data_IF_020827735423
#
_entry.id   IF_020827735423
#
_cell.length_a   1.000
_cell.length_b   1.000
_cell.length_c   1.000
_cell.angle_alpha   90.00
_cell.angle_beta   90.00
_cell.angle_gamma   90.00
#
_symmetry.space_group_name_H-M   'P 1'
#
loop_
_entity.id
_entity.type
_entity.pdbx_description
1 polymer ?
#
# COMPACT_ATOMS: atom_id res chain seq x y z
N UNK A 1 -9.66 -10.66 -17.72
CA UNK A 1 -9.79 -9.43 -15.98
C UNK A 1 -9.13 -8.14 -16.83
N UNK A 2 -9.84 -7.09 -16.97
CA UNK A 2 -9.54 -5.80 -17.16
C UNK A 2 -9.17 -5.25 -15.87
N UNK A 3 -7.20 -5.83 -15.72
CA UNK A 3 -6.56 -4.49 -14.59
C UNK A 3 -6.71 -3.21 -15.14
N UNK A 4 -7.28 -2.39 -14.88
CA UNK A 4 -8.00 -0.55 -15.25
C UNK A 4 -6.87 -0.17 -14.56
N UNK A 5 -5.96 0.36 -15.76
CA UNK A 5 -5.75 1.76 -15.51
C UNK A 5 -5.36 2.44 -14.81
N UNK A 6 -3.95 2.57 -14.02
CA UNK A 6 -3.87 3.68 -13.05
C UNK A 6 -3.91 4.62 -13.31
N UNK A 7 -4.36 5.62 -12.16
CA UNK A 7 -5.03 6.79 -12.66
C UNK A 7 -4.04 7.31 -12.00
N UNK A 8 -3.87 8.74 -12.28
CA UNK A 8 -2.32 9.54 -11.92
C UNK A 8 -2.39 9.39 -10.44
N UNK A 9 -3.29 9.90 -9.72
CA UNK A 9 -3.71 9.29 -8.53
C UNK A 9 -2.59 8.59 -7.78
N UNK A 10 -3.21 7.23 -8.13
CA UNK A 10 -2.19 5.86 -7.89
C UNK A 10 -0.81 6.38 -8.25
N UNK A 11 -0.71 6.53 -9.38
CA UNK A 11 0.66 6.98 -10.07
C UNK A 11 1.63 7.95 -8.91
N UNK A 12 0.70 8.89 -8.40
CA UNK A 12 1.19 10.21 -7.34
C UNK A 12 1.49 9.17 -5.90
N UNK A 13 0.87 8.10 -5.66
CA UNK A 13 0.96 7.84 -4.25
C UNK A 13 1.91 6.80 -4.49
N UNK A 14 2.36 5.86 -5.64
CA UNK A 14 3.36 5.15 -5.95
C UNK A 14 4.47 5.98 -6.26
N UNK A 15 4.92 6.59 -6.27
CA UNK A 15 5.90 8.06 -6.72
C UNK A 15 5.79 8.32 -5.11
N UNK A 16 5.34 8.88 -4.43
CA UNK A 16 4.91 9.20 -2.86
C UNK A 16 5.73 8.19 -2.16
N UNK A 17 5.23 6.98 -2.13
CA UNK A 17 5.97 5.81 -1.50
C UNK A 17 7.55 5.67 -2.09
N UNK A 18 7.66 5.67 -3.05
CA UNK A 18 9.57 5.40 -3.90
C UNK A 18 10.20 6.44 -3.19
N UNK A 19 10.25 7.81 -2.86
CA UNK A 19 10.98 8.66 -2.93
C UNK A 19 11.48 8.62 -0.91
N UNK A 20 12.58 9.00 -1.13
CA UNK A 20 12.92 8.81 0.38
C UNK A 20 13.99 10.34 0.82
N UNK A 21 13.72 10.89 1.59
CA UNK A 21 12.59 10.76 2.47
C UNK A 21 11.03 10.69 1.90
N UNK A 22 10.26 9.75 2.59
CA UNK A 22 8.67 10.20 2.40
C UNK A 22 8.13 11.77 2.72
N UNK A 23 8.01 12.15 1.29
CA UNK A 23 7.93 13.58 1.65
C UNK A 23 6.40 14.31 1.89
N UNK A 24 5.56 13.23 2.00
CA UNK A 24 3.94 13.49 2.32
C UNK A 24 2.99 12.90 3.12
N UNK A 25 2.45 13.01 3.64
CA UNK A 25 1.53 11.55 4.56
C UNK A 25 0.73 11.24 3.48
N UNK A 26 0.94 9.75 3.23
CA UNK A 26 -0.03 9.05 2.55
C UNK A 26 -1.06 8.87 3.57
N UNK A 27 -2.50 8.65 3.33
CA UNK A 27 -3.39 8.24 3.74
C UNK A 27 -3.63 6.75 3.18
N UNK A 28 -3.92 5.76 4.76
CA UNK A 28 -4.42 4.72 4.47
C UNK A 28 -5.16 3.98 3.10
N UNK A 29 -6.32 4.64 3.10
CA UNK A 29 -7.26 5.13 2.12
C UNK A 29 -6.59 4.61 0.48
N UNK A 30 -5.66 5.82 0.47
CA UNK A 30 -4.77 6.05 -1.04
C UNK A 30 -4.16 4.96 -1.04
N UNK A 31 -3.27 4.13 -0.10
CA UNK A 31 -2.97 3.21 -0.15
C UNK A 31 -3.14 1.80 -0.50
N UNK A 32 -4.31 1.37 -0.12
CA UNK A 32 -5.27 0.62 -0.39
C UNK A 32 -5.87 0.39 -1.62
N UNK A 33 -6.32 1.83 -2.00
CA UNK A 33 -6.84 2.00 -3.78
C UNK A 33 -5.36 1.84 -4.42
N UNK A 34 -4.56 1.99 -4.34
CA UNK A 34 -3.30 1.98 -5.13
C UNK A 34 -2.93 0.57 -5.19
N UNK A 35 -3.15 -0.50 -4.21
CA UNK A 35 -2.91 -1.66 -3.83
C UNK A 35 -3.76 -2.70 -4.31
N UNK A 36 -5.15 -2.27 -4.28
CA UNK A 36 -6.16 -2.79 -5.09
C UNK A 36 -5.88 -2.53 -6.80
N UNK A 37 -5.71 -1.71 -6.96
CA UNK A 37 -5.44 -1.09 -8.45
C UNK A 37 -4.38 -1.80 -8.84
N UNK A 38 -2.91 -2.10 -8.82
CA UNK A 38 -2.07 -3.19 -8.79
C UNK A 38 -2.52 -4.55 -8.66
N UNK A 39 -3.62 -5.00 -8.52
CA UNK A 39 -4.16 -6.23 -8.32
C UNK A 39 -3.89 -6.98 -6.80
N UNK A 40 -3.17 -6.05 -5.94
CA UNK A 40 -2.89 -7.00 -4.37
C UNK A 40 -4.43 -6.76 -3.76
N UNK A 41 -4.63 -7.75 -3.17
CA UNK A 41 -5.83 -7.84 -2.25
C UNK A 41 -5.50 -7.28 -0.87
N UNK A 42 -6.40 -6.46 -0.31
CA UNK A 42 -6.33 -5.97 1.38
C UNK A 42 -7.57 -6.84 1.69
N UNK A 43 -7.46 -7.16 2.94
CA UNK A 43 -8.00 -7.92 3.54
C UNK A 43 -7.72 -7.51 5.46
N UNK A 44 -8.68 -7.44 5.79
CA UNK A 44 -8.78 -6.95 7.24
C UNK A 44 -8.84 -8.19 8.01
N UNK A 45 -7.54 -8.70 9.08
CA UNK A 45 -7.62 -9.24 10.09
C UNK A 45 -8.04 -9.10 11.33
N UNK A 46 -8.18 -10.22 12.46
CA UNK A 46 -8.52 -10.13 13.70
C UNK A 46 -7.50 -9.22 14.37
N UNK A 47 -7.49 -8.58 15.44
CA UNK A 47 -6.98 -7.67 16.33
C UNK A 47 -6.39 -6.56 15.96
N UNK A 48 -7.25 -5.67 14.84
CA UNK A 48 -6.52 -4.70 14.09
C UNK A 48 -5.27 -4.60 13.29
N UNK A 49 -5.39 -5.45 12.65
CA UNK A 49 -4.35 -6.25 11.52
C UNK A 49 -4.91 -6.27 10.11
N UNK A 50 -3.89 -5.63 9.39
CA UNK A 50 -4.54 -5.48 7.90
C UNK A 50 -3.29 -6.84 6.85
N UNK A 51 -4.08 -7.74 6.23
CA UNK A 51 -3.37 -8.45 5.47
C UNK A 51 -3.32 -8.00 4.08
N UNK A 52 -2.21 -7.90 3.49
CA UNK A 52 -2.07 -7.30 2.15
C UNK A 52 -1.55 -9.09 1.41
N UNK A 53 -1.89 -9.17 0.29
CA UNK A 53 -2.07 -10.34 -0.90
C UNK A 53 -1.49 -10.11 -1.87
N UNK A 54 -0.06 -9.94 -2.58
CA UNK A 54 0.35 -9.66 -3.75
C UNK A 54 -0.20 -10.94 -4.96
N UNK A 55 -0.39 -10.49 -5.93
CA UNK A 55 -0.55 -11.17 -7.21
C UNK A 55 0.97 -12.04 -7.43
N UNK A 56 1.66 -11.80 -7.34
CA UNK A 56 3.20 -13.25 -6.37
C UNK A 56 3.25 -13.64 -5.68
N UNK A 57 1.94 -14.13 -4.78
CA UNK A 57 2.03 -14.66 -3.35
C UNK A 57 2.48 -14.14 -2.46
N UNK A 58 3.01 -12.94 -2.63
CA UNK A 58 4.14 -12.29 -1.08
C UNK A 58 2.75 -11.70 -0.56
N UNK A 59 2.92 -12.00 0.86
CA UNK A 59 2.33 -11.73 2.10
C UNK A 59 2.81 -10.34 2.81
N UNK A 60 1.87 -9.04 3.18
CA UNK A 60 2.49 -8.45 4.30
C UNK A 60 1.00 -8.27 5.35
N UNK A 61 1.69 -8.43 6.32
CA UNK A 61 0.72 -8.33 7.14
C UNK A 61 1.25 -6.45 8.44
N UNK A 62 0.35 -6.03 8.56
CA UNK A 62 0.65 -4.63 9.30
C UNK A 62 -0.14 -4.35 10.45
N UNK A 63 0.04 -3.87 11.26
CA UNK A 63 -1.05 -3.11 12.30
C UNK A 63 -1.69 -1.90 11.66
N UNK A 64 -3.40 -1.95 12.15
CA UNK A 64 -3.53 -0.80 11.59
C UNK A 64 -2.92 0.42 12.11
N UNK A 65 -3.29 1.34 11.21
CA UNK A 65 -2.92 2.82 11.85
C UNK A 65 -4.23 3.32 12.96
N UNK A 66 -3.47 3.80 14.12
CA UNK A 66 -4.39 4.61 14.60
C UNK A 66 -5.24 5.72 14.44
N UNK A 67 -6.26 5.87 15.03
CA UNK A 67 -7.48 6.98 13.84
C UNK A 67 -7.51 7.82 13.09
N UNK A 68 -6.07 8.61 12.87
CA UNK A 68 -6.40 9.45 12.13
C UNK A 68 -5.71 9.19 10.82
N UNK A 69 -6.24 7.85 10.30
CA UNK A 69 -5.96 7.48 8.72
C UNK A 69 -4.58 7.70 8.55
N UNK A 70 -3.46 8.21 8.41
CA UNK A 70 -2.56 8.04 8.21
C UNK A 70 -1.58 6.90 8.28
N UNK A 71 -0.71 6.59 6.90
CA UNK A 71 0.39 5.71 7.34
C UNK A 71 1.75 6.49 8.09
N UNK A 72 1.73 5.62 9.01
CA UNK A 72 3.03 6.34 9.78
C UNK A 72 4.27 5.58 9.00
N UNK A 73 5.53 6.21 9.38
CA UNK A 73 7.09 6.14 8.65
C UNK A 73 7.27 4.55 8.44
N UNK A 74 7.02 3.94 9.61
CA UNK A 74 7.18 2.40 9.63
C UNK A 74 6.40 1.56 8.62
N UNK A 75 5.12 1.78 8.23
CA UNK A 75 4.26 1.23 7.49
C UNK A 75 3.93 2.00 6.07
N UNK A 76 5.03 3.00 5.92
CA UNK A 76 5.11 3.30 3.98
C UNK A 76 6.84 2.47 4.42
N UNK A 77 7.63 2.62 4.91
CA UNK A 77 8.76 1.78 4.33
C UNK A 77 8.52 0.42 4.15
N UNK A 78 7.34 -0.41 4.62
CA UNK A 78 7.29 -1.99 4.67
C UNK A 78 6.03 -1.97 3.56
N UNK A 79 5.34 -0.94 3.19
CA UNK A 79 4.31 -1.06 1.72
C UNK A 79 5.91 -0.42 0.79
N UNK A 80 6.45 0.05 0.69
CA UNK A 80 7.79 0.73 -0.65
C UNK A 80 8.10 -1.23 -0.68
N UNK A 81 8.64 -1.89 0.49
CA UNK A 81 9.58 -2.76 0.68
C UNK A 81 8.37 -3.82 -0.16
N UNK A 82 7.29 -4.04 -0.20
CA UNK A 82 6.53 -4.57 -0.65
C UNK A 82 5.98 -4.21 -1.93
N UNK A 83 5.89 -3.08 -2.53
CA UNK A 83 6.41 -2.41 -4.46
C UNK A 83 7.21 -2.85 -4.58
N UNK A 84 8.24 -2.46 -4.26
CA UNK A 84 9.97 -2.56 -5.04
C UNK A 84 9.59 -4.14 -5.22
N UNK A 85 9.53 -5.15 -4.35
CA UNK A 85 9.56 -6.57 -4.77
C UNK A 85 8.74 -7.17 -5.75
N UNK A 86 6.69 -6.29 -5.67
CA UNK A 86 5.96 -6.22 -6.90
C UNK A 86 6.48 -6.17 -8.33
N UNK A 87 7.48 -5.23 -8.73
CA UNK A 87 7.94 -4.37 -9.71
C UNK A 87 9.56 -5.61 -10.18
N UNK A 88 8.93 -6.69 -10.00
CA UNK A 88 9.98 -8.06 -9.96
C UNK A 88 9.57 -8.91 -11.41
#
# INVERSE_FOLDING_TARGET
MPHSKLSNRHLDTLRRIGITPTAATIRWAEAVSLLEAIGCSVTGAKESRFRMLAPSGRKLVVHRPHPDDECSKILIARLRSFLEDWNG
#
